data_IF_206227110619
#
_entry.id   IF_206227110619
#
_cell.length_a   1.000
_cell.length_b   1.000
_cell.length_c   1.000
_cell.angle_alpha   90.00
_cell.angle_beta   90.00
_cell.angle_gamma   90.00
#
_symmetry.space_group_name_H-M   'P 1'
#
loop_
_entity.id
_entity.type
_entity.pdbx_description
1 polymer ?
#
# COMPACT_ATOMS: atom_id res chain seq x y z
N UNK A 1 -18.39 2.58 -5.28
CA UNK A 1 -17.96 2.09 -6.17
C UNK A 1 -16.62 2.73 -6.36
N UNK A 2 -15.56 1.98 -5.94
CA UNK A 2 -14.02 2.30 -6.00
C UNK A 2 -13.40 2.35 -7.58
N UNK A 3 -12.29 3.37 -7.74
CA UNK A 3 -11.95 3.65 -8.81
C UNK A 3 -10.92 2.70 -9.53
N UNK A 4 -10.60 2.54 -10.76
CA UNK A 4 -9.74 1.58 -11.04
C UNK A 4 -8.29 2.02 -10.61
N UNK A 5 -8.24 3.09 -10.16
CA UNK A 5 -6.41 3.80 -9.78
C UNK A 5 -6.34 3.15 -8.41
N UNK A 6 -7.53 3.11 -7.46
CA UNK A 6 -7.93 2.55 -6.46
C UNK A 6 -7.75 1.43 -5.86
N UNK A 7 -8.43 0.46 -6.87
CA UNK A 7 -7.86 -0.72 -6.87
C UNK A 7 -6.78 -1.63 -7.10
N UNK A 8 -6.00 -0.53 -8.19
CA UNK A 8 -4.31 -0.78 -8.55
C UNK A 8 -3.71 -0.28 -7.27
N UNK A 9 -3.91 0.56 -6.31
CA UNK A 9 -2.85 1.11 -5.16
C UNK A 9 -3.41 0.22 -4.26
N UNK A 10 -4.18 -0.80 -4.04
CA UNK A 10 -4.48 -1.65 -3.04
C UNK A 10 -3.41 -2.80 -4.12
N UNK A 11 -3.64 -3.22 -4.90
CA UNK A 11 -3.14 -4.40 -5.22
C UNK A 11 -1.56 -4.12 -5.14
N UNK A 12 -1.11 -3.24 -5.67
CA UNK A 12 0.05 -2.59 -5.64
C UNK A 12 0.67 -2.94 -3.54
N UNK A 13 -0.19 -2.79 -2.98
CA UNK A 13 0.13 -2.27 -1.77
C UNK A 13 0.14 -4.27 -1.00
N UNK A 14 -0.66 -4.36 -1.49
CA UNK A 14 -0.78 -6.09 -1.41
C UNK A 14 0.37 -7.29 -1.70
N UNK A 15 1.00 -6.61 -3.10
CA UNK A 15 1.92 -7.47 -3.24
C UNK A 15 3.39 -6.93 -3.16
N UNK A 16 3.32 -5.65 -2.00
CA UNK A 16 4.76 -5.48 -1.19
C UNK A 16 5.12 -4.22 -2.37
N UNK A 17 4.36 -3.56 -3.16
CA UNK A 17 5.24 -3.10 -4.28
C UNK A 17 5.32 -1.59 -3.97
N UNK A 18 6.82 -1.43 -3.62
CA UNK A 18 7.06 -0.09 -3.35
C UNK A 18 6.41 0.84 -4.02
N UNK A 19 5.77 2.28 -3.86
CA UNK A 19 5.29 3.38 -4.17
C UNK A 19 5.44 3.71 -5.66
N UNK A 20 7.64 3.93 -5.70
CA UNK A 20 8.14 4.38 -6.32
C UNK A 20 8.12 3.39 -7.68
N UNK A 21 7.87 2.03 -7.46
CA UNK A 21 7.71 1.01 -8.49
C UNK A 21 6.42 0.59 -9.24
N UNK A 22 5.53 1.20 -8.60
CA UNK A 22 4.15 1.42 -8.83
C UNK A 22 3.79 2.26 -9.97
N UNK A 23 2.53 1.80 -10.59
CA UNK A 23 2.06 2.50 -11.60
C UNK A 23 1.77 3.71 -11.55
N UNK A 24 1.71 4.16 -10.09
CA UNK A 24 1.86 5.72 -9.91
C UNK A 24 2.70 6.79 -10.29
N UNK A 25 3.93 6.34 -10.54
CA UNK A 25 4.74 7.19 -11.44
C UNK A 25 4.32 7.54 -12.33
N UNK A 26 3.38 7.17 -13.28
CA UNK A 26 2.64 7.45 -14.39
C UNK A 26 1.95 8.19 -14.28
N UNK A 27 1.26 8.64 -13.43
CA UNK A 27 0.03 8.99 -12.94
C UNK A 27 0.91 10.60 -12.35
N UNK A 28 -0.05 12.11 -13.18
CA UNK A 28 0.56 13.22 -12.70
C UNK A 28 -0.15 13.45 -11.16
N UNK A 29 0.62 13.93 -10.45
CA UNK A 29 0.57 14.29 -8.79
C UNK A 29 -0.57 15.02 -9.02
N UNK A 30 -1.22 16.19 -9.47
CA UNK A 30 -2.24 16.98 -9.36
C UNK A 30 -3.39 15.94 -9.88
N UNK A 31 -3.27 14.96 -10.49
CA UNK A 31 -4.30 14.14 -10.49
C UNK A 31 -5.08 13.48 -10.11
N UNK A 32 -6.93 13.53 -10.60
CA UNK A 32 -7.41 12.61 -9.33
C UNK A 32 -7.10 11.44 -9.08
N UNK A 33 -6.96 10.59 -10.09
CA UNK A 33 -5.92 9.63 -10.36
C UNK A 33 -5.01 9.09 -9.63
N UNK A 34 -4.27 9.75 -9.39
CA UNK A 34 -3.11 10.14 -8.18
C UNK A 34 -2.98 9.93 -7.27
N UNK A 35 -4.17 11.01 -6.76
CA UNK A 35 -4.87 10.92 -5.23
C UNK A 35 -5.57 9.38 -4.63
N UNK A 36 -6.36 8.85 -5.85
CA UNK A 36 -7.63 7.42 -5.72
C UNK A 36 -6.39 6.75 -5.51
N UNK A 37 -5.21 6.43 -6.57
CA UNK A 37 -4.36 5.43 -6.29
C UNK A 37 -3.65 5.23 -4.65
N UNK A 38 -3.43 6.88 -4.41
CA UNK A 38 -2.82 6.83 -2.72
C UNK A 38 -3.66 6.02 -1.89
N UNK A 39 -4.60 6.50 -1.80
CA UNK A 39 -5.76 6.52 -1.19
C UNK A 39 -5.78 4.76 -1.01
N UNK A 40 -6.06 4.24 -2.19
CA UNK A 40 -5.84 2.95 -1.59
C UNK A 40 -4.89 1.85 -1.37
N UNK A 41 -4.08 2.58 -1.85
CA UNK A 41 -2.47 2.42 -0.97
C UNK A 41 -2.46 1.65 0.68
N UNK A 42 -2.73 3.14 0.45
CA UNK A 42 -2.38 3.79 2.67
C UNK A 42 -3.95 2.79 2.81
N UNK A 43 -4.73 2.66 2.89
CA UNK A 43 -6.06 1.64 2.74
C UNK A 43 -5.50 0.50 3.55
N UNK A 44 -4.83 -0.14 2.72
CA UNK A 44 -4.41 -1.52 2.62
C UNK A 44 -2.63 -1.80 3.30
N UNK A 45 -2.13 -0.53 2.95
CA UNK A 45 -0.93 -0.76 4.15
C UNK A 45 -0.97 -0.38 5.62
N UNK A 46 -2.38 0.63 5.95
CA UNK A 46 -2.91 0.51 7.37
C UNK A 46 -3.95 -1.44 7.91
N UNK A 47 -4.07 -1.52 6.80
CA UNK A 47 -5.04 -3.08 7.12
C UNK A 47 -4.21 -4.22 7.21
N UNK A 48 -2.83 -4.13 6.72
CA UNK A 48 -1.37 -5.02 6.90
C UNK A 48 -0.69 -4.65 8.92
N UNK A 49 -1.18 -3.38 9.43
CA UNK A 49 -0.90 -3.06 10.44
C UNK A 49 -1.82 -3.37 11.76
N UNK A 50 -2.81 -4.32 11.09
CA UNK A 50 -4.21 -4.60 12.50
C UNK A 50 -3.79 -5.98 12.69
N UNK A 51 -2.95 -6.74 12.35
CA UNK A 51 -2.09 -7.88 12.80
C UNK A 51 -0.78 -7.92 13.07
N UNK A 52 0.00 -6.75 12.94
CA UNK A 52 1.27 -6.51 13.12
C UNK A 52 1.68 -4.79 13.99
N UNK A 53 1.78 -5.58 15.31
CA UNK A 53 2.20 -3.91 15.36
C UNK A 53 3.99 -3.76 15.61
N UNK A 54 3.88 -3.32 14.39
CA UNK A 54 4.96 -2.56 13.77
C UNK A 54 5.23 -1.66 14.83
N UNK A 55 6.36 -1.37 15.44
CA UNK A 55 7.08 -0.08 16.06
C UNK A 55 7.05 0.73 15.29
N UNK A 56 7.29 1.75 15.11
CA UNK A 56 7.65 3.43 14.29
C UNK A 56 8.75 3.93 13.95
N UNK A 57 9.91 2.49 13.81
CA UNK A 57 11.18 2.62 13.16
C UNK A 57 11.64 1.50 12.53
N UNK A 58 11.09 1.88 10.94
CA UNK A 58 11.90 1.76 10.25
C UNK A 58 12.76 0.51 9.43
N UNK A 59 12.52 -0.99 10.11
CA UNK A 59 13.03 -2.17 9.81
C UNK A 59 12.22 -3.26 9.95
N UNK A 60 11.74 -3.30 8.61
CA UNK A 60 10.65 -4.73 8.44
C UNK A 60 11.78 -5.92 7.99
N UNK A 61 12.29 -6.16 9.03
CA UNK A 61 12.46 -7.68 9.31
C UNK A 61 11.27 -8.20 9.89
N UNK A 62 10.40 -8.42 9.02
CA UNK A 62 9.16 -9.53 9.62
C UNK A 62 9.49 -10.56 9.58
N UNK A 63 10.24 -11.57 10.88
CA UNK A 63 10.14 -12.58 11.29
C UNK A 63 8.42 -13.25 11.19
N UNK A 64 7.60 -12.84 10.79
CA UNK A 64 6.62 -13.88 10.67
C UNK A 64 6.62 -15.25 11.45
N UNK A 65 6.50 -15.07 13.20
CA UNK A 65 6.66 -16.24 13.50
C UNK A 65 4.92 -16.77 13.14
N UNK A 66 5.24 -17.88 12.48
CA UNK A 66 3.73 -19.16 12.12
C UNK A 66 4.04 -19.63 13.22
N UNK A 67 2.76 -19.78 13.88
CA UNK A 67 2.77 -19.97 15.50
C UNK A 67 1.59 -20.33 15.07
N UNK A 68 1.98 -22.18 14.40
CA UNK A 68 1.13 -23.40 14.89
C UNK A 68 0.09 -23.62 15.66
#
# INVERSE_FOLDING_TARGET
MTSIAYEQGKKAAKMGIALEDSAITSLHPDSERHSQFLAGFEDNVNQDDIDCACDDLGSICCVCEDDY
#
